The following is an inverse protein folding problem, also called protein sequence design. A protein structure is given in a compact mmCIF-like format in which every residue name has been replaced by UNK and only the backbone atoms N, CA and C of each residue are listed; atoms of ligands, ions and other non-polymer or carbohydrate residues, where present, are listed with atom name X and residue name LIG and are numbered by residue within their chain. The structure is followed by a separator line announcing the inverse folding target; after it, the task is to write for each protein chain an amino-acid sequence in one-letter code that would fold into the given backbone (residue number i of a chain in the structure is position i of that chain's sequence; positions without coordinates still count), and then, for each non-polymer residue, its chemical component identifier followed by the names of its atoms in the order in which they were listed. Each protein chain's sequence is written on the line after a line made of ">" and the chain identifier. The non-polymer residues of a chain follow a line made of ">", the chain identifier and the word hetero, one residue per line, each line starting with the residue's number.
data_IF_536224900952
#
_entry.id   IF_536224900952
#
_cell.length_a   1.000
_cell.length_b   1.000
_cell.length_c   1.000
_cell.angle_alpha   90.00
_cell.angle_beta   90.00
_cell.angle_gamma   90.00
#
_symmetry.space_group_name_H-M   'P 1'
#
loop_
_entity.id
_entity.type
_entity.pdbx_description
1 polymer ?
#
# COMPACT_ATOMS: atom_id res chain seq x y z
N UNK A 1 65.65 -16.57 19.73
CA UNK A 1 64.76 -16.06 20.68
C UNK A 1 63.40 -16.44 20.13
N UNK A 2 62.53 -17.45 20.69
CA UNK A 2 61.25 -18.87 21.11
C UNK A 2 61.13 -18.65 19.89
N UNK A 3 60.71 -20.49 19.28
CA UNK A 3 60.18 -20.82 18.01
C UNK A 3 58.89 -21.09 18.39
N UNK A 4 57.58 -21.69 17.37
CA UNK A 4 56.83 -22.34 17.70
C UNK A 4 56.34 -23.21 16.55
N UNK A 5 57.21 -24.52 16.63
CA UNK A 5 56.44 -25.71 15.55
C UNK A 5 55.22 -25.87 16.23
N UNK A 6 54.63 -26.52 15.11
CA UNK A 6 54.17 -27.97 14.99
C UNK A 6 53.17 -28.04 14.23
N UNK A 7 53.67 -29.66 13.19
CA UNK A 7 53.05 -30.37 12.02
C UNK A 7 51.76 -30.89 12.69
N UNK A 8 50.78 -31.07 11.71
CA UNK A 8 50.02 -32.58 12.20
C UNK A 8 48.84 -31.98 11.21
N UNK A 9 49.42 -33.23 10.26
CA UNK A 9 48.69 -34.02 9.14
C UNK A 9 47.45 -34.82 9.48
N UNK A 10 46.35 -34.71 8.39
CA UNK A 10 46.06 -35.59 8.11
C UNK A 10 44.24 -35.52 7.43
N UNK A 11 43.61 -36.44 6.41
CA UNK A 11 42.54 -37.06 6.26
C UNK A 11 41.43 -36.51 5.19
N UNK A 12 41.40 -37.25 3.97
CA UNK A 12 40.73 -37.54 3.63
C UNK A 12 39.12 -37.89 3.25
N UNK A 13 38.10 -36.60 3.20
CA UNK A 13 37.07 -37.26 4.15
C UNK A 13 35.84 -36.94 2.24
N UNK A 14 35.83 -37.73 1.33
CA UNK A 14 34.65 -36.88 0.41
C UNK A 14 32.94 -37.19 1.30
N UNK A 15 32.39 -36.32 1.71
CA UNK A 15 31.03 -36.29 2.11
C UNK A 15 30.37 -35.87 0.98
N UNK A 16 29.68 -36.92 0.38
CA UNK A 16 28.16 -36.70 -0.30
C UNK A 16 27.20 -36.33 0.34
N UNK A 17 26.56 -34.45 0.00
CA UNK A 17 25.62 -34.38 1.55
C UNK A 17 24.65 -34.55 0.29
N UNK A 18 23.90 -35.72 0.31
CA UNK A 18 22.08 -35.62 -0.48
C UNK A 18 21.28 -34.58 0.30
N UNK A 19 20.84 -33.88 -0.82
CA UNK A 19 19.22 -33.05 -0.65
C UNK A 19 19.22 -32.74 0.93
N UNK A 20 19.27 -31.28 0.84
CA UNK A 20 17.37 -30.51 1.13
C UNK A 20 17.86 -29.31 0.35
N UNK A 21 16.70 -29.51 -0.33
CA UNK A 21 15.81 -28.66 -1.04
C UNK A 21 15.25 -28.20 -0.19
N UNK A 22 15.33 -27.14 0.32
CA UNK A 22 14.31 -25.82 1.02
C UNK A 22 13.47 -25.99 -0.26
N UNK A 23 12.27 -26.85 -0.17
CA UNK A 23 10.79 -27.13 -0.74
C UNK A 23 10.02 -25.79 -0.54
N UNK A 24 10.67 -24.52 -0.26
CA UNK A 24 9.60 -23.08 0.31
C UNK A 24 9.51 -22.40 -1.00
N UNK A 25 10.08 -22.84 -2.41
CA UNK A 25 10.34 -21.87 -3.45
C UNK A 25 8.93 -21.09 -3.07
N UNK A 26 8.83 -19.84 -3.08
CA UNK A 26 7.69 -18.72 -3.10
C UNK A 26 6.95 -19.49 -4.27
N UNK A 27 5.72 -19.29 -3.82
CA UNK A 27 4.45 -19.54 -5.19
C UNK A 27 4.71 -17.82 -5.06
N UNK A 28 5.35 -17.43 -6.45
CA UNK A 28 5.06 -16.39 -6.75
C UNK A 28 3.35 -16.20 -7.27
N UNK A 29 2.54 -15.01 -6.01
CA UNK A 29 1.79 -14.61 -6.11
C UNK A 29 1.95 -13.75 -7.13
N UNK A 30 0.81 -14.13 -8.58
CA UNK A 30 1.00 -13.84 -10.00
C UNK A 30 0.12 -11.86 -9.59
N UNK A 31 0.76 -10.94 -10.11
CA UNK A 31 -0.01 -10.01 -9.74
C UNK A 31 -1.10 -10.03 -11.05
N UNK A 32 -2.50 -9.86 -9.77
CA UNK A 32 -3.94 -9.31 -10.39
C UNK A 32 -4.41 -7.85 -10.53
N UNK A 33 -5.24 -7.67 -11.57
CA UNK A 33 -5.05 -6.09 -11.91
C UNK A 33 -6.99 -6.18 -11.44
N UNK A 34 -7.39 -5.02 -11.21
CA UNK A 34 -8.81 -4.92 -11.21
C UNK A 34 -9.07 -3.04 -11.45
N UNK A 35 -10.36 -3.15 -12.21
CA UNK A 35 -10.58 -1.72 -12.18
C UNK A 35 -12.02 -1.37 -12.07
N UNK A 36 -12.26 -0.04 -11.88
CA UNK A 36 -13.70 0.03 -11.58
C UNK A 36 -13.99 1.66 -11.30
N UNK A 37 -15.27 2.19 -11.33
CA UNK A 37 -15.86 3.63 -10.46
C UNK A 37 -15.94 3.53 -9.44
N UNK A 38 -15.35 4.56 -8.82
CA UNK A 38 -16.12 4.90 -7.14
C UNK A 38 -16.60 6.36 -6.91
N UNK A 39 -17.52 6.09 -5.48
CA UNK A 39 -17.78 7.78 -5.75
C UNK A 39 -17.08 8.07 -4.27
N UNK A 40 -16.77 9.31 -4.19
CA UNK A 40 -16.23 9.92 -3.08
C UNK A 40 -17.31 11.33 -2.01
N UNK A 41 -17.46 11.37 -1.12
CA UNK A 41 -18.26 12.03 -0.30
C UNK A 41 -16.97 12.67 0.60
N UNK A 42 -17.10 13.97 0.51
CA UNK A 42 -15.34 14.70 1.54
C UNK A 42 -15.92 15.91 2.13
N UNK A 43 -16.13 15.96 3.35
CA UNK A 43 -16.06 16.81 4.09
C UNK A 43 -14.96 17.53 4.50
N UNK A 44 -14.84 18.82 4.73
CA UNK A 44 -13.72 20.01 5.45
C UNK A 44 -14.16 19.42 6.66
N UNK A 45 -13.05 19.59 7.60
CA UNK A 45 -12.80 19.36 9.32
C UNK A 45 -12.26 20.50 9.46
N UNK A 46 -12.70 21.07 10.75
CA UNK A 46 -11.33 22.02 11.73
C UNK A 46 -10.32 20.78 11.82
N UNK A 47 -9.20 21.62 11.72
CA UNK A 47 -7.94 21.26 12.18
C UNK A 47 -7.44 20.65 13.95
N UNK A 48 -7.12 19.62 14.17
CA UNK A 48 -7.23 19.32 15.42
C UNK A 48 -6.22 19.91 16.83
N UNK A 49 -5.38 20.83 16.19
CA UNK A 49 -4.78 21.83 17.43
C UNK A 49 -4.59 23.26 16.34
N UNK A 50 -3.88 23.86 18.05
CA UNK A 50 -3.84 25.23 16.99
C UNK A 50 -2.39 25.14 16.08
N UNK A 51 -1.05 24.38 16.53
CA UNK A 51 -0.11 24.43 15.46
C UNK A 51 -0.76 23.64 14.19
N UNK A 52 -1.40 23.21 13.78
CA UNK A 52 -2.38 22.81 12.54
C UNK A 52 -2.77 24.16 11.91
N UNK A 53 -3.65 24.62 12.35
CA UNK A 53 -4.27 25.70 11.72
C UNK A 53 -3.37 26.65 11.36
N UNK A 54 -2.22 27.36 12.28
CA UNK A 54 -1.18 28.53 12.39
C UNK A 54 -0.15 27.93 11.14
N UNK A 55 0.15 26.52 10.77
CA UNK A 55 0.63 26.38 9.38
C UNK A 55 -0.12 25.80 8.30
N UNK A 56 -1.51 26.84 8.21
CA UNK A 56 -2.72 26.53 7.19
C UNK A 56 -2.50 25.03 7.09
N UNK A 57 -2.61 23.97 7.40
CA UNK A 57 -2.93 22.49 7.46
C UNK A 57 -4.49 22.04 7.42
N UNK A 58 -4.73 21.82 6.17
CA UNK A 58 -5.81 21.66 5.71
C UNK A 58 -6.38 20.05 6.35
N UNK A 59 -8.16 19.55 6.98
CA UNK A 59 -8.03 18.63 7.27
C UNK A 59 -9.46 17.89 6.91
N UNK A 60 -9.54 16.92 6.30
CA UNK A 60 -11.58 16.28 5.47
C UNK A 60 -10.66 15.17 5.99
N UNK A 61 -12.46 14.14 6.25
CA UNK A 61 -13.39 12.92 6.03
C UNK A 61 -13.79 12.77 4.95
N UNK A 62 -12.89 10.99 4.31
CA UNK A 62 -13.49 10.64 3.18
C UNK A 62 -14.49 9.62 3.53
N UNK A 63 -15.46 9.42 2.74
CA UNK A 63 -16.25 8.63 2.64
C UNK A 63 -16.53 8.29 0.94
N UNK A 64 -15.87 6.63 0.89
CA UNK A 64 -16.02 6.42 -0.95
C UNK A 64 -16.78 5.51 -0.57
N UNK A 65 -17.18 5.00 -1.59
CA UNK A 65 -17.85 3.46 -2.33
C UNK A 65 -17.49 3.24 -4.19
N UNK A 66 -16.52 1.83 -3.69
CA UNK A 66 -16.25 1.36 -4.85
C UNK A 66 -16.90 0.28 -5.24
N UNK A 67 -16.96 0.09 -6.79
CA UNK A 67 -18.05 -1.10 -7.75
C UNK A 67 -17.60 -1.64 -8.30
N UNK A 68 -17.70 -2.70 -9.16
CA UNK A 68 -17.54 -3.82 -9.80
C UNK A 68 -16.47 -4.63 -8.96
N UNK A 69 -14.84 -5.17 -9.22
CA UNK A 69 -14.47 -6.32 -8.37
C UNK A 69 -13.95 -5.96 -7.03
N UNK A 70 -13.96 -4.70 -6.87
CA UNK A 70 -13.39 -4.37 -5.61
C UNK A 70 -15.19 -3.43 -5.17
N UNK A 71 -15.63 -4.43 -4.66
CA UNK A 71 -17.41 -4.02 -3.92
C UNK A 71 -16.92 -3.85 -2.73
N UNK A 72 -16.31 -2.27 -2.35
CA UNK A 72 -16.11 -2.37 -1.15
C UNK A 72 -16.66 -0.87 -0.80
N UNK A 73 -16.93 -0.48 0.41
CA UNK A 73 -16.98 1.27 1.13
C UNK A 73 -15.82 1.32 1.78
N UNK A 74 -15.01 2.46 1.79
CA UNK A 74 -13.88 3.15 2.89
C UNK A 74 -14.88 4.21 3.43
N UNK A 75 -13.99 4.61 4.66
CA UNK A 75 -13.55 5.29 5.63
C UNK A 75 -12.37 5.91 5.70
N UNK A 76 -11.69 6.94 6.06
CA UNK A 76 -10.63 7.58 6.55
C UNK A 76 -10.53 9.46 6.65
N UNK A 77 -9.37 9.86 6.71
CA UNK A 77 -8.78 11.18 6.77
C UNK A 77 -7.98 11.70 5.78
N UNK A 78 -8.01 12.98 5.50
CA UNK A 78 -7.10 13.05 4.59
C UNK A 78 -6.31 14.95 5.37
N UNK A 79 -4.90 15.12 5.22
CA UNK A 79 -4.49 16.27 5.85
C UNK A 79 -3.93 16.55 4.51
N UNK A 80 -3.79 17.80 4.84
CA UNK A 80 -3.52 18.72 2.52
C UNK A 80 -2.97 20.28 3.25
N UNK A 81 -2.13 20.69 1.82
CA UNK A 81 -1.74 22.02 2.09
C UNK A 81 -1.60 22.48 0.62
N UNK A 82 -1.67 23.43 0.72
CA UNK A 82 -1.79 24.00 -0.66
C UNK A 82 -3.16 24.09 -1.30
N UNK A 83 -2.94 25.19 -2.55
CA UNK A 83 -4.72 24.71 -3.33
C UNK A 83 -4.81 23.24 -4.23
N UNK A 84 -4.10 22.51 -4.15
CA UNK A 84 -4.21 21.27 -4.41
C UNK A 84 -4.59 21.30 -6.28
N UNK A 85 -4.54 22.21 -7.18
CA UNK A 85 -4.59 22.88 -8.50
C UNK A 85 -3.73 23.29 -9.08
N UNK A 86 -2.72 24.10 -8.82
CA UNK A 86 -1.85 24.55 -9.18
C UNK A 86 -0.68 24.10 -8.32
N UNK A 87 -0.80 23.96 -6.89
CA UNK A 87 0.59 23.29 -6.18
C UNK A 87 0.08 22.51 -4.89
N UNK A 88 0.20 21.84 -3.91
CA UNK A 88 -0.23 21.23 -2.83
C UNK A 88 0.69 20.28 -2.50
N UNK A 89 -0.19 19.48 -1.21
CA UNK A 89 0.28 17.76 -0.67
C UNK A 89 -0.72 17.39 -0.08
N UNK A 90 -0.60 15.88 -0.20
CA UNK A 90 -1.69 15.93 0.79
C UNK A 90 -1.41 14.26 0.83
N UNK A 91 -1.83 13.93 2.47
CA UNK A 91 -1.75 12.55 2.75
C UNK A 91 -3.08 11.93 3.13
N UNK A 92 -3.24 10.74 3.10
CA UNK A 92 -4.76 10.02 3.72
C UNK A 92 -4.16 8.73 3.90
N UNK A 93 -4.97 8.49 5.17
CA UNK A 93 -5.21 6.92 5.36
C UNK A 93 -6.22 6.46 5.45
N UNK A 94 -7.30 5.33 4.54
CA UNK A 94 -8.62 5.25 4.73
C UNK A 94 -8.49 3.88 5.36
N UNK A 95 -9.87 2.87 5.53
CA UNK A 95 -9.89 1.65 5.58
C UNK A 95 -10.88 1.22 4.67
N UNK A 96 -10.14 0.45 3.76
CA UNK A 96 -11.87 -0.12 2.35
C UNK A 96 -11.80 -1.46 3.41
N UNK A 97 -13.19 -1.69 3.28
CA UNK A 97 -14.07 -2.73 3.85
C UNK A 97 -15.29 -3.43 2.78
N UNK A 98 -15.01 -4.72 2.68
CA UNK A 98 -15.65 -5.57 1.38
C UNK A 98 -15.34 -6.37 0.80
N UNK A 99 -15.58 -6.59 -0.52
CA UNK A 99 -15.29 -8.13 -1.09
C UNK A 99 -13.79 -7.41 -2.42
N UNK A 100 -13.11 -8.09 -2.43
CA UNK A 100 -12.07 -7.96 -3.40
C UNK A 100 -12.06 -9.39 -4.31
N UNK A 101 -12.52 -9.36 -5.51
CA UNK A 101 -12.68 -10.28 -6.13
C UNK A 101 -13.56 -11.55 -5.77
N UNK A 102 -14.79 -11.01 -5.16
CA UNK A 102 -15.63 -12.16 -4.22
C UNK A 102 -14.68 -12.34 -2.57
N UNK A 103 -13.61 -11.63 -2.46
CA UNK A 103 -13.25 -12.41 -0.74
C UNK A 103 -13.43 -11.34 0.20
N UNK A 104 -13.80 -11.88 1.02
CA UNK A 104 -14.62 -10.78 1.94
C UNK A 104 -13.43 -10.47 2.64
N UNK A 105 -12.94 -9.06 3.29
CA UNK A 105 -12.61 -8.61 4.39
C UNK A 105 -12.22 -6.75 4.18
N UNK A 106 -11.18 -6.57 4.82
CA UNK A 106 -11.19 -4.96 5.14
C UNK A 106 -9.72 -5.30 5.28
N UNK A 107 -9.33 -3.66 4.66
CA UNK A 107 -7.43 -3.36 4.66
C UNK A 107 -7.48 -1.92 4.68
N UNK A 108 -6.16 -1.82 4.81
CA UNK A 108 -5.66 0.04 4.86
C UNK A 108 -5.23 0.66 3.59
N UNK A 109 -5.60 1.73 2.99
CA UNK A 109 -4.48 2.00 2.24
C UNK A 109 -4.12 3.49 2.58
N UNK A 110 -3.10 3.74 2.25
CA UNK A 110 -2.07 5.12 2.83
C UNK A 110 -1.79 5.63 1.31
N UNK A 111 -2.09 6.78 1.19
CA UNK A 111 -1.86 7.92 0.25
C UNK A 111 -0.32 9.14 0.63
N UNK A 112 0.23 9.31 -0.46
CA UNK A 112 1.07 10.15 -0.75
C UNK A 112 1.49 11.30 -1.75
N UNK A 113 0.63 12.60 -1.79
CA UNK A 113 1.15 13.33 -3.15
C UNK A 113 1.39 14.22 -3.14
N UNK A 114 2.47 14.88 -3.89
CA UNK A 114 2.30 16.36 -4.11
C UNK A 114 2.12 17.05 -5.51
N UNK A 115 1.93 17.91 -5.85
CA UNK A 115 1.54 18.55 -6.84
C UNK A 115 2.28 19.82 -7.23
N UNK A 116 3.17 20.23 -7.87
CA UNK A 116 4.21 20.78 -8.26
C UNK A 116 3.53 21.62 -10.11
N UNK A 117 2.82 22.72 -9.37
CA UNK A 117 2.89 23.73 -10.81
C UNK A 117 1.85 22.82 -11.74
N UNK A 118 1.14 21.92 -11.08
CA UNK A 118 0.32 21.25 -12.33
C UNK A 118 0.37 20.06 -12.76
N UNK A 119 1.55 19.67 -12.23
CA UNK A 119 2.34 18.43 -12.45
C UNK A 119 1.93 17.70 -11.15
N UNK A 120 1.78 15.82 -11.28
CA UNK A 120 1.70 15.22 -9.92
C UNK A 120 2.89 15.19 -9.41
N UNK A 121 3.47 14.90 -8.56
CA UNK A 121 5.07 14.25 -8.46
C UNK A 121 4.28 13.35 -7.19
N UNK A 122 5.09 12.10 -7.06
CA UNK A 122 5.51 10.99 -5.42
C UNK A 122 4.14 10.83 -5.26
N UNK A 123 2.88 10.25 -6.35
CA UNK A 123 1.68 10.32 -6.23
C UNK A 123 1.50 8.83 -5.88
N UNK A 124 1.60 7.89 -5.03
CA UNK A 124 1.57 6.68 -4.62
C UNK A 124 0.61 6.63 -3.66
N UNK A 125 -0.47 4.98 -3.58
CA UNK A 125 -1.02 4.69 -3.02
C UNK A 125 -1.15 3.48 -2.84
N UNK A 126 -1.02 3.01 -2.20
CA UNK A 126 -0.52 1.42 -1.19
C UNK A 126 -1.57 1.38 -0.40
N UNK A 127 -1.61 -0.49 -0.27
CA UNK A 127 -2.38 -1.29 1.01
C UNK A 127 -1.01 -0.96 2.09
N UNK A 128 -1.47 -0.84 3.16
CA UNK A 128 -0.78 -0.87 4.13
C UNK A 128 -0.46 -2.18 4.89
N UNK A 129 1.12 -2.54 4.45
CA UNK A 129 1.39 -3.67 5.07
C UNK A 129 1.23 -4.49 5.82
N UNK A 130 0.27 -5.74 5.85
CA UNK A 130 -0.77 -6.89 7.08
C UNK A 130 -1.58 -5.62 7.54
N UNK A 131 -2.31 -5.29 6.77
CA UNK A 131 -3.47 -4.43 7.44
C UNK A 131 -5.04 -5.73 6.82
N UNK A 132 -4.50 -6.38 6.00
CA UNK A 132 -5.97 -7.13 5.57
C UNK A 132 -6.06 -8.49 6.49
N UNK A 133 -7.64 -8.06 6.56
CA UNK A 133 -8.43 -8.98 7.40
C UNK A 133 -8.92 -10.11 6.46
N UNK A 134 -9.84 -10.79 7.24
CA UNK A 134 -10.08 -12.53 7.00
C UNK A 134 -9.62 -12.83 5.68
N UNK A 135 -10.53 -13.02 4.45
CA UNK A 135 -10.14 -13.37 3.26
C UNK A 135 -9.00 -12.62 2.48
N UNK A 136 -8.98 -10.97 2.97
CA UNK A 136 -7.77 -10.60 2.39
C UNK A 136 -6.25 -10.93 3.14
N UNK A 137 -6.20 -11.32 3.90
CA UNK A 137 -4.63 -11.58 5.04
C UNK A 137 -3.80 -11.43 4.03
N UNK A 138 -2.49 -10.89 4.00
CA UNK A 138 -1.60 -10.83 3.39
C UNK A 138 -1.46 -10.01 1.91
N UNK A 139 -2.74 -9.61 1.61
CA UNK A 139 -2.95 -8.48 0.91
C UNK A 139 -1.83 -7.48 0.63
N UNK A 140 -1.43 -6.93 -0.62
CA UNK A 140 -0.37 -6.36 -1.09
C UNK A 140 -0.69 -5.84 -2.32
N UNK A 141 -0.38 -4.71 -2.45
CA UNK A 141 -1.27 -3.98 -4.09
C UNK A 141 -0.43 -2.16 -3.70
N UNK A 142 -0.93 -1.92 -5.30
CA UNK A 142 -0.69 -0.40 -5.46
C UNK A 142 -2.11 0.42 -6.44
N UNK A 143 -2.42 1.15 -5.78
CA UNK A 143 -3.98 1.73 -6.05
C UNK A 143 -3.21 3.44 -7.10
N UNK A 144 -4.40 3.33 -8.02
CA UNK A 144 -3.94 4.54 -8.75
C UNK A 144 -5.81 5.16 -9.17
N UNK A 145 -5.85 6.46 -8.77
CA UNK A 145 -7.25 6.91 -9.09
C UNK A 145 -6.92 7.78 -10.23
N UNK A 146 -7.87 7.90 -11.53
CA UNK A 146 -8.32 8.19 -12.35
C UNK A 146 -9.42 9.25 -12.55
N UNK A 147 -9.32 10.37 -12.59
CA UNK A 147 -10.62 11.41 -12.79
C UNK A 147 -10.84 11.67 -14.08
N UNK A 148 -11.73 10.96 -14.69
CA UNK A 148 -12.22 11.43 -16.70
C UNK A 148 -13.90 12.14 -16.56
N UNK A 149 -13.63 13.11 -16.93
CA UNK A 149 -15.36 13.82 -17.04
C UNK A 149 -15.66 13.94 -15.26
N UNK A 150 -15.05 14.33 -14.47
CA UNK A 150 -15.86 14.52 -12.95
C UNK A 150 -16.61 12.99 -12.56
N UNK A 151 -15.99 12.32 -13.11
CA UNK A 151 -16.09 10.81 -12.85
C UNK A 151 -14.87 9.87 -11.97
N UNK A 152 -14.75 9.70 -11.21
CA UNK A 152 -13.85 8.74 -10.34
C UNK A 152 -13.67 7.29 -10.77
N UNK A 153 -12.26 7.09 -10.96
CA UNK A 153 -11.83 5.80 -11.53
C UNK A 153 -11.01 4.81 -10.80
N UNK A 154 -11.02 4.28 -10.39
CA UNK A 154 -9.91 3.50 -9.65
C UNK A 154 -8.98 2.03 -10.36
N UNK A 155 -7.80 1.71 -10.40
CA UNK A 155 -6.89 0.77 -10.81
C UNK A 155 -6.75 0.19 -9.87
N UNK A 156 -6.08 -1.24 -9.34
CA UNK A 156 -5.99 -1.63 -8.60
C UNK A 156 -4.88 -2.87 -8.71
N UNK A 157 -3.73 -3.29 -8.88
CA UNK A 157 -2.71 -3.87 -8.99
C UNK A 157 -2.33 -4.85 -7.77
N UNK A 158 -2.68 -5.80 -7.47
CA UNK A 158 -2.58 -6.48 -6.05
C UNK A 158 -1.77 -8.29 -6.04
N UNK A 159 -1.43 -8.55 -5.08
CA UNK A 159 -1.25 -10.09 -4.42
C UNK A 159 -1.97 -10.35 -3.59
N UNK A 160 -2.33 -11.96 -3.74
CA UNK A 160 -3.11 -12.28 -2.59
C UNK A 160 -2.71 -13.37 -2.41
N UNK A 161 -1.81 -14.52 -1.80
CA UNK A 161 -1.66 -15.75 -1.50
C UNK A 161 -3.31 -16.66 -1.98
N UNK A 162 -2.85 -17.57 -2.23
CA UNK A 162 -4.52 -18.12 -2.82
C UNK A 162 -4.77 -19.50 -1.26
#
# INVERSE_FOLDING_TARGET
>A
MKPSNTIALAMLGLYFAVGISDANEQRESSVKHVAGAFDVKIKVLQPDNEPARAANVGRMSLEKQYKGDLAASSTGEMLYSGDGSTSGSYVAIERVSGSLHGRKGSFMLVHHSLMNRGTPENWIITVVPDSGTDELQGLKGSFKIIIDKGQHFYEFDYTLAE
#
